data_IF_729131076030
#
_entry.id   IF_729131076030
#
_cell.length_a   1.000
_cell.length_b   1.000
_cell.length_c   1.000
_cell.angle_alpha   90.00
_cell.angle_beta   90.00
_cell.angle_gamma   90.00
#
_symmetry.space_group_name_H-M   'P 1'
#
loop_
_entity.id
_entity.type
_entity.pdbx_description
1 polymer ?
#
# COMPACT_ATOMS: atom_id res chain seq x y z
N UNK A 1 -12.30 -20.86 -2.52
CA UNK A 1 -12.76 -20.08 -2.28
C UNK A 1 -14.36 -19.95 -3.04
N UNK A 2 -15.97 -20.28 -2.20
CA UNK A 2 -16.80 -20.14 -2.82
C UNK A 2 -17.07 -18.75 -2.79
N UNK A 3 -17.72 -17.73 -4.07
CA UNK A 3 -18.09 -16.78 -3.79
C UNK A 3 -19.34 -17.08 -3.70
N UNK A 4 -19.56 -16.32 -2.52
CA UNK A 4 -21.29 -16.08 -1.62
C UNK A 4 -21.17 -14.51 -2.85
N UNK A 5 -22.27 -14.84 -4.01
CA UNK A 5 -22.75 -13.78 -4.50
C UNK A 5 -23.42 -12.71 -3.67
N UNK A 6 -23.08 -11.63 -3.59
CA UNK A 6 -23.63 -10.03 -3.22
C UNK A 6 -22.85 -9.27 -2.35
N UNK A 7 -21.31 -9.75 -2.05
CA UNK A 7 -20.57 -8.85 -1.19
C UNK A 7 -20.40 -7.39 -1.80
N UNK A 8 -20.67 -7.37 -3.20
CA UNK A 8 -20.24 -6.11 -3.90
C UNK A 8 -18.42 -5.40 -3.56
N UNK A 9 -18.74 -4.19 -2.67
CA UNK A 9 -17.26 -3.77 -2.27
C UNK A 9 -16.41 -5.03 -1.48
N UNK A 10 -16.84 -5.48 -0.86
CA UNK A 10 -16.22 -6.58 0.08
C UNK A 10 -15.79 -7.65 -0.73
N UNK A 11 -16.04 -7.96 -1.74
CA UNK A 11 -15.39 -9.10 -2.48
C UNK A 11 -14.20 -8.31 -2.78
N UNK A 12 -13.53 -7.41 -3.07
CA UNK A 12 -12.19 -7.58 -2.99
C UNK A 12 -11.12 -7.23 -1.43
N UNK A 13 -11.66 -6.92 -0.85
CA UNK A 13 -11.42 -6.68 0.88
C UNK A 13 -11.38 -8.69 0.91
N UNK A 14 -12.03 -9.46 0.80
CA UNK A 14 -11.67 -10.93 1.17
C UNK A 14 -11.01 -11.26 0.32
N UNK A 15 -10.63 -11.30 -1.00
CA UNK A 15 -9.78 -11.65 -2.00
C UNK A 15 -8.53 -11.04 -1.30
N UNK A 16 -8.15 -10.12 -0.67
CA UNK A 16 -6.98 -9.85 0.12
C UNK A 16 -6.57 -10.04 1.66
N UNK A 17 -7.51 -10.72 2.11
CA UNK A 17 -7.59 -11.44 3.14
C UNK A 17 -7.45 -12.98 2.96
N UNK A 18 -8.11 -13.69 1.84
CA UNK A 18 -7.25 -14.85 1.05
C UNK A 18 -5.90 -15.04 0.70
N UNK A 19 -5.36 -13.77 -0.19
CA UNK A 19 -4.29 -13.81 -1.17
C UNK A 19 -3.38 -14.07 0.50
N UNK A 20 -3.58 -13.16 1.98
CA UNK A 20 -2.39 -13.12 3.03
C UNK A 20 -2.63 -14.00 3.77
N UNK A 21 -3.63 -15.08 3.72
CA UNK A 21 -3.37 -16.28 4.20
C UNK A 21 -2.41 -17.68 3.61
N UNK A 22 -2.52 -17.38 1.85
CA UNK A 22 -1.59 -17.81 1.25
C UNK A 22 -0.20 -17.57 0.89
N UNK A 23 -0.08 -16.00 1.55
CA UNK A 23 0.96 -15.65 0.64
C UNK A 23 1.44 -14.69 1.71
N UNK A 24 2.90 -14.53 2.09
CA UNK A 24 3.38 -13.84 2.56
C UNK A 24 3.92 -11.92 1.57
N UNK A 25 3.11 -12.06 0.63
CA UNK A 25 3.41 -10.97 -0.37
C UNK A 25 2.94 -9.23 0.33
N UNK A 26 3.73 -8.61 0.71
CA UNK A 26 3.89 -7.75 1.17
C UNK A 26 3.15 -6.45 0.20
N UNK A 27 3.25 -6.71 -1.11
CA UNK A 27 2.56 -5.99 -2.13
C UNK A 27 1.34 -5.23 -2.08
N UNK A 28 0.43 -6.48 -1.12
CA UNK A 28 -0.91 -6.33 -0.64
C UNK A 28 -1.49 -4.92 -0.04
N UNK A 29 -0.09 -4.52 0.53
CA UNK A 29 -0.06 -3.27 1.61
C UNK A 29 0.48 -2.01 0.41
N UNK A 30 0.70 -2.10 -0.29
CA UNK A 30 1.37 -1.29 -1.34
C UNK A 30 0.59 -0.28 -2.08
N UNK A 31 -0.76 -0.30 -1.59
CA UNK A 31 -1.59 0.51 -2.30
C UNK A 31 -1.91 1.87 -1.59
N UNK A 32 -2.62 3.10 -2.46
CA UNK A 32 -2.67 3.97 -2.21
C UNK A 32 -3.82 4.85 -2.96
N UNK A 33 -4.65 5.25 -1.82
CA UNK A 33 -6.18 5.88 -2.53
C UNK A 33 -6.22 6.73 -3.24
N UNK A 34 -6.38 6.13 -4.65
CA UNK A 34 -6.53 7.03 -5.86
C UNK A 34 -7.12 8.05 -5.86
N UNK A 35 -6.97 9.41 -5.66
CA UNK A 35 -8.16 10.42 -5.71
C UNK A 35 -7.44 10.91 -7.35
N UNK A 36 -8.64 10.44 -8.03
CA UNK A 36 -8.69 11.24 -9.35
C UNK A 36 -8.62 12.93 -9.05
N UNK A 37 -7.40 13.37 -9.84
CA UNK A 37 -7.97 15.05 -9.86
C UNK A 37 -8.98 15.09 -10.65
N UNK A 38 -10.18 15.52 -9.47
CA UNK A 38 -11.27 15.98 -9.80
C UNK A 38 -11.32 17.61 -10.54
N UNK A 39 -10.76 17.04 -12.02
CA UNK A 39 -11.62 18.13 -12.52
C UNK A 39 -12.35 18.15 -13.59
N UNK A 40 -13.42 17.51 -12.46
CA UNK A 40 -14.84 17.44 -12.94
C UNK A 40 -15.94 18.57 -12.05
N UNK A 41 -15.71 19.62 -12.74
CA UNK A 41 -16.97 20.10 -12.93
C UNK A 41 -18.20 19.28 -12.18
N UNK A 42 -18.59 19.51 -10.87
CA UNK A 42 -19.67 19.25 -10.51
C UNK A 42 -20.33 19.26 -9.53
N UNK A 43 -20.77 19.71 -8.89
CA UNK A 43 -21.11 20.72 -7.18
C UNK A 43 -21.18 19.67 -6.43
N UNK A 44 -20.46 18.27 -6.61
CA UNK A 44 -21.03 17.24 -5.47
C UNK A 44 -19.34 16.54 -5.46
N UNK A 45 -17.93 16.94 -5.72
CA UNK A 45 -16.96 16.40 -5.25
C UNK A 45 -16.61 17.58 -4.12
N UNK A 46 -17.05 17.02 -2.49
CA UNK A 46 -16.92 17.99 -1.44
C UNK A 46 -15.44 17.83 -0.92
N UNK A 47 -14.19 17.65 -1.68
CA UNK A 47 -13.27 17.95 -1.22
C UNK A 47 -12.79 19.24 -1.71
N UNK A 48 -12.70 19.99 -0.44
CA UNK A 48 -12.03 21.48 0.09
C UNK A 48 -10.60 21.21 0.29
N UNK A 49 -9.87 22.22 -0.50
CA UNK A 49 -7.87 21.94 -0.44
C UNK A 49 -8.26 22.50 1.41
N UNK A 50 -8.00 21.32 2.23
CA UNK A 50 -7.54 21.08 3.64
C UNK A 50 -8.30 20.38 4.37
N UNK A 51 -9.14 19.68 3.76
CA UNK A 51 -10.11 18.89 4.36
C UNK A 51 -9.52 17.77 4.74
N UNK A 52 -9.33 16.67 5.88
CA UNK A 52 -8.72 15.71 6.30
C UNK A 52 -9.23 14.87 5.57
N UNK A 53 -8.31 13.96 4.86
CA UNK A 53 -8.41 12.53 4.04
C UNK A 53 -9.51 11.40 4.85
N UNK A 54 -10.82 11.17 3.88
CA UNK A 54 -11.47 10.26 4.69
C UNK A 54 -10.46 9.21 5.25
N UNK A 55 -10.88 8.54 6.74
CA UNK A 55 -9.73 7.30 7.15
C UNK A 55 -10.35 5.83 6.05
N UNK A 56 -8.99 5.45 5.53
CA UNK A 56 -9.38 4.61 5.03
C UNK A 56 -8.80 2.83 5.45
N UNK A 57 -9.02 2.09 5.41
CA UNK A 57 -9.10 0.39 5.97
C UNK A 57 -7.29 0.34 6.00
N UNK A 58 -7.32 -1.35 6.03
CA UNK A 58 -5.09 -1.24 5.61
C UNK A 58 -5.37 -2.18 4.41
N UNK A 59 -6.43 -2.57 3.84
CA UNK A 59 -6.76 -3.16 2.67
C UNK A 59 -7.52 -2.22 1.99
N UNK A 60 -7.55 -2.37 0.12
CA UNK A 60 -7.76 -1.30 -0.45
C UNK A 60 -9.07 -2.10 -0.83
N UNK A 61 -10.25 -0.64 -1.20
CA UNK A 61 -11.51 -0.86 -1.23
C UNK A 61 -12.06 -1.70 -2.57
N UNK A 62 -11.01 -0.60 -3.19
CA UNK A 62 -10.70 -1.08 -5.17
C UNK A 62 -9.34 -1.57 -5.55
N UNK A 63 -9.49 -2.40 -6.23
CA UNK A 63 -8.05 -2.78 -7.14
C UNK A 63 -7.60 -1.63 -7.73
N UNK A 64 -8.40 0.02 -8.63
CA UNK A 64 -8.05 0.76 -8.35
C UNK A 64 -7.32 1.86 -7.67
N UNK A 65 -7.02 1.40 -6.44
CA UNK A 65 -6.28 1.83 -5.34
C UNK A 65 -5.12 1.79 -5.75
N UNK A 66 -4.57 0.48 -6.69
CA UNK A 66 -3.33 0.17 -6.61
C UNK A 66 -2.56 0.51 -8.31
N UNK A 67 -3.68 1.77 -9.02
CA UNK A 67 -3.02 2.93 -9.87
C UNK A 67 -1.98 2.92 -10.36
N UNK A 68 -1.70 3.63 -8.92
CA UNK A 68 0.04 4.27 -8.59
C UNK A 68 0.88 3.15 -7.97
N UNK A 69 0.45 2.17 -8.32
CA UNK A 69 1.59 0.73 -7.43
C UNK A 69 2.39 0.18 -8.64
N UNK A 70 2.77 0.87 -10.07
CA UNK A 70 3.26 -0.14 -10.95
C UNK A 70 4.77 0.15 -10.96
N UNK A 71 5.64 1.14 -9.63
CA UNK A 71 6.96 0.78 -9.28
C UNK A 71 7.12 0.17 -7.64
N UNK A 72 6.24 -0.29 -7.54
CA UNK A 72 6.70 -1.43 -6.01
C UNK A 72 7.66 -2.16 -6.51
N UNK A 73 8.70 -2.24 -5.31
CA UNK A 73 9.83 -3.33 -5.75
C UNK A 73 9.94 -4.10 -4.66
N UNK A 74 10.05 -5.22 -4.67
CA UNK A 74 9.84 -6.28 -3.71
C UNK A 74 11.47 -6.02 -3.30
N UNK A 75 12.08 -5.88 -1.58
CA UNK A 75 13.11 -6.05 -1.11
C UNK A 75 14.05 -7.24 -1.07
N UNK A 76 12.77 -8.28 -1.07
CA UNK A 76 13.11 -10.10 -0.65
C UNK A 76 12.10 -10.63 -1.51
N UNK A 77 11.95 -11.70 -2.15
CA UNK A 77 11.23 -12.64 -2.66
C UNK A 77 10.28 -12.85 -1.62
N UNK A 78 9.17 -12.72 -2.18
CA UNK A 78 7.81 -13.25 -1.25
C UNK A 78 7.93 -14.40 -0.72
N UNK A 79 8.55 -15.39 -0.69
CA UNK A 79 9.24 -16.77 -0.03
C UNK A 79 10.58 -16.65 0.85
N UNK A 80 11.03 -15.17 1.10
CA UNK A 80 11.91 -15.43 2.06
C UNK A 80 10.88 -14.08 2.55
N UNK A 81 9.92 -13.35 2.78
CA UNK A 81 9.60 -12.34 3.54
C UNK A 81 8.89 -13.18 4.92
N UNK A 82 9.31 -12.58 6.11
CA UNK A 82 8.40 -12.97 7.31
C UNK A 82 6.89 -12.95 7.09
N UNK A 83 6.38 -14.30 8.28
CA UNK A 83 4.97 -14.31 7.93
C UNK A 83 4.68 -13.01 8.35
N UNK A 84 3.12 -12.26 7.81
CA UNK A 84 2.40 -11.55 8.06
C UNK A 84 0.78 -11.68 8.67
N UNK A 85 0.05 -11.47 9.62
CA UNK A 85 -1.32 -12.00 9.56
C UNK A 85 -2.07 -11.18 9.90
N UNK A 86 -3.40 -10.92 8.97
CA UNK A 86 -4.74 -10.11 9.26
C UNK A 86 -5.27 -10.95 10.41
N UNK A 87 -5.52 -10.00 11.96
CA UNK A 87 -6.49 -10.80 12.86
C UNK A 87 -7.40 -9.55 12.83
N UNK A 88 -8.68 -9.99 13.86
CA UNK A 88 -9.54 -9.18 14.21
C UNK A 88 -9.48 -8.01 14.74
N UNK A 89 -8.09 -8.02 15.55
CA UNK A 89 -8.04 -6.48 15.55
C UNK A 89 -6.90 -5.62 15.18
N UNK A 90 -6.81 -6.11 13.16
CA UNK A 90 -6.02 -5.61 12.47
C UNK A 90 -4.57 -6.21 12.20
N UNK A 91 -3.61 -5.63 11.75
CA UNK A 91 -2.17 -6.02 11.12
C UNK A 91 -1.38 -6.52 12.07
N UNK A 92 -0.47 -7.69 12.05
CA UNK A 92 0.79 -8.49 12.62
C UNK A 92 1.97 -8.60 11.89
N UNK A 93 2.47 -7.81 11.46
CA UNK A 93 4.08 -7.94 11.29
C UNK A 93 5.32 -7.80 11.91
N UNK A 94 6.13 -9.55 11.59
CA UNK A 94 7.10 -8.81 12.30
C UNK A 94 8.35 -8.63 11.02
N UNK A 95 9.22 -7.57 11.05
CA UNK A 95 10.29 -7.37 10.38
C UNK A 95 11.76 -6.88 10.96
N UNK A 96 12.61 -6.96 10.43
CA UNK A 96 13.87 -6.67 10.89
C UNK A 96 14.29 -4.86 10.44
N UNK A 97 14.81 -4.51 11.48
CA UNK A 97 15.26 -3.54 11.39
C UNK A 97 16.37 -3.47 10.69
N UNK A 98 16.86 -3.04 9.66
CA UNK A 98 18.49 -2.87 8.78
C UNK A 98 18.61 -0.97 8.62
N UNK A 99 19.75 -0.62 9.59
CA UNK A 99 20.43 0.40 9.51
C UNK A 99 21.73 0.25 8.53
N UNK A 100 21.17 1.28 7.54
CA UNK A 100 21.96 1.43 6.45
C UNK A 100 22.89 2.48 6.66
N UNK A 101 24.41 2.57 7.38
CA UNK A 101 25.19 3.12 7.31
C UNK A 101 25.40 3.77 5.93
N UNK A 102 24.62 5.06 5.70
CA UNK A 102 25.55 5.69 4.69
C UNK A 102 26.69 5.87 4.74
N UNK A 103 27.56 6.10 3.95
CA UNK A 103 29.25 6.21 3.67
C UNK A 103 29.60 7.36 3.81
N UNK A 104 29.52 8.45 4.36
CA UNK A 104 29.85 10.01 4.07
C UNK A 104 30.75 9.90 2.91
N UNK A 105 30.40 9.91 1.91
CA UNK A 105 31.07 10.51 0.62
C UNK A 105 31.86 11.97 0.86
N UNK A 106 33.35 11.89 1.09
CA UNK A 106 33.86 13.14 1.34
C UNK A 106 33.47 13.69 0.04
N UNK A 107 32.89 14.91 0.68
CA UNK A 107 33.10 16.42 -0.43
C UNK A 107 34.16 17.20 -0.39
N UNK A 108 35.20 16.30 -0.77
CA UNK A 108 36.82 16.80 -1.11
C UNK A 108 36.63 17.54 -2.31
N UNK A 109 36.13 18.45 -2.12
CA UNK A 109 36.68 20.04 -2.90
C UNK A 109 37.19 19.85 -4.40
N UNK A 110 36.74 20.14 -5.14
CA UNK A 110 36.91 20.46 -6.45
C UNK A 110 36.71 21.93 -6.83
N UNK A 111 38.24 22.64 -5.90
CA UNK A 111 38.06 23.48 -6.92
C UNK A 111 39.58 23.69 -7.66
N UNK A 112 39.17 23.85 -8.75
CA UNK A 112 40.54 24.08 -10.05
C UNK A 112 39.38 25.14 -10.91
N UNK A 113 39.76 26.15 -11.10
CA UNK A 113 40.07 27.31 -11.94
C UNK A 113 38.23 27.57 -12.93
#
# INVERSE_FOLDING_TARGET
MPLLYGEGSQAFVRLQEEIAKESNDLSLLAWRRFEWPSNSLGPQSTKRPGLPREPCGILAISPDDFHSSHDVILRRGVKYNPEFTITNKGLKITTEATSTVVPKTLSASYSEE
#
